data_IF_477761182939
#
_entry.id   IF_477761182939
#
_cell.length_a   1.000
_cell.length_b   1.000
_cell.length_c   1.000
_cell.angle_alpha   90.00
_cell.angle_beta   90.00
_cell.angle_gamma   90.00
#
_symmetry.space_group_name_H-M   'P 1'
#
loop_
_entity.id
_entity.type
_entity.pdbx_description
1 polymer ?
#
# COMPACT_ATOMS: atom_id res chain seq x y z
N UNK A 1 -1.39 -1.45 18.94
CA UNK A 1 -1.47 -0.27 19.56
C UNK A 1 -0.53 0.23 20.67
N UNK A 2 -0.41 1.08 21.02
CA UNK A 2 0.85 1.23 22.36
C UNK A 2 0.38 2.22 22.46
N UNK A 3 0.55 2.54 24.12
CA UNK A 3 1.16 4.09 24.34
C UNK A 3 1.59 3.37 26.02
N UNK A 4 2.54 4.83 25.62
CA UNK A 4 4.09 4.87 26.50
C UNK A 4 5.14 2.97 26.31
N UNK A 5 4.81 2.42 25.17
CA UNK A 5 5.32 1.51 24.70
C UNK A 5 4.37 0.16 25.62
N UNK A 6 3.61 0.46 26.18
CA UNK A 6 2.80 -0.53 26.53
C UNK A 6 1.46 -0.53 25.45
N UNK A 7 0.57 -2.37 25.54
CA UNK A 7 0.09 -2.76 24.74
C UNK A 7 -1.43 -1.91 25.29
N UNK A 8 -2.02 -1.44 24.79
CA UNK A 8 -3.44 -0.98 25.06
C UNK A 8 -4.79 -1.74 24.06
N UNK A 9 -5.88 -1.82 24.81
CA UNK A 9 -6.93 -2.58 24.63
C UNK A 9 -7.69 -1.71 23.65
N UNK A 10 -8.60 -2.16 22.39
CA UNK A 10 -9.11 -1.29 21.68
C UNK A 10 -10.31 -1.07 21.57
N UNK A 11 -11.19 -0.25 21.66
CA UNK A 11 -12.59 -0.50 21.59
C UNK A 11 -13.17 -0.72 20.06
N UNK A 12 -14.19 -1.19 19.42
CA UNK A 12 -15.12 -0.97 18.79
C UNK A 12 -15.55 0.79 18.15
N UNK A 13 -14.97 0.80 17.13
CA UNK A 13 -15.30 1.85 16.68
C UNK A 13 -16.09 1.49 15.30
N UNK A 14 -17.19 2.37 14.76
CA UNK A 14 -18.31 2.08 13.83
C UNK A 14 -18.10 0.38 13.26
N UNK A 15 -18.28 -0.14 14.06
CA UNK A 15 -17.79 -1.94 13.96
C UNK A 15 -16.60 -2.35 13.54
N UNK A 16 -15.28 -1.96 13.74
CA UNK A 16 -14.38 -2.13 13.90
C UNK A 16 -13.16 -2.26 14.90
N UNK A 17 -12.19 -2.64 15.09
CA UNK A 17 -11.07 -1.90 16.23
C UNK A 17 -10.38 -1.12 15.22
N UNK A 18 -10.22 -0.91 14.33
CA UNK A 18 -9.97 0.53 13.67
C UNK A 18 -10.15 0.55 12.15
N UNK A 19 -9.94 2.06 11.44
CA UNK A 19 -9.89 1.99 10.00
C UNK A 19 -8.90 2.58 9.65
N UNK A 20 -8.58 2.20 8.37
CA UNK A 20 -8.19 3.13 7.39
C UNK A 20 -8.09 3.56 5.78
N UNK A 21 -7.77 4.80 5.93
CA UNK A 21 -8.64 5.95 4.91
C UNK A 21 -6.81 6.23 3.93
N UNK A 22 -7.09 5.54 2.98
CA UNK A 22 -5.67 6.00 2.17
C UNK A 22 -6.18 7.09 0.85
N UNK A 23 -5.51 8.28 0.49
CA UNK A 23 -5.90 9.64 -0.42
C UNK A 23 -4.49 9.61 -1.18
N UNK A 24 -4.54 9.56 -2.42
CA UNK A 24 -3.38 9.95 -3.19
C UNK A 24 -3.43 11.75 -3.47
N UNK A 25 -1.98 12.10 -3.20
CA UNK A 25 -2.18 13.48 -2.92
C UNK A 25 -2.63 14.10 -4.59
N UNK A 26 -2.32 12.94 -5.55
CA UNK A 26 -2.38 14.12 -7.04
C UNK A 26 -3.54 14.32 -7.66
N UNK A 27 -4.82 12.87 -7.49
CA UNK A 27 -6.06 12.71 -7.88
C UNK A 27 -6.88 12.75 -7.04
N UNK A 28 -6.48 12.72 -5.36
CA UNK A 28 -7.50 11.76 -4.31
C UNK A 28 -8.07 10.87 -4.39
N UNK A 29 -7.82 9.95 -5.36
CA UNK A 29 -8.48 8.64 -5.25
C UNK A 29 -8.22 8.26 -3.51
N UNK A 30 -9.29 7.55 -3.53
CA UNK A 30 -9.54 7.17 -1.86
C UNK A 30 -10.08 5.61 -1.87
N UNK A 31 -9.49 4.61 -0.57
CA UNK A 31 -9.77 3.63 -0.27
C UNK A 31 -9.43 4.00 1.08
N UNK A 32 -11.01 3.21 1.84
CA UNK A 32 -11.38 2.85 3.17
C UNK A 32 -10.93 1.04 3.16
N UNK A 33 -10.20 0.78 4.34
CA UNK A 33 -10.15 -0.49 4.55
C UNK A 33 -10.32 -0.64 5.72
N UNK A 34 -10.73 -1.86 6.66
CA UNK A 34 -10.73 -2.82 7.71
C UNK A 34 -10.03 -3.32 7.77
N UNK A 35 -9.35 -3.57 9.20
CA UNK A 35 -8.44 -4.42 9.69
C UNK A 35 -9.37 -5.97 9.32
N UNK A 36 -8.45 -7.05 9.58
CA UNK A 36 -8.53 -8.29 9.83
C UNK A 36 -9.15 -8.40 11.03
N UNK A 37 -9.76 -9.87 11.12
CA UNK A 37 -10.66 -9.96 12.68
C UNK A 37 -9.52 -10.11 14.04
N UNK A 38 -9.84 -9.99 15.12
CA UNK A 38 -8.43 -10.67 15.78
C UNK A 38 -8.42 -9.29 16.89
N UNK A 39 -7.67 -9.53 17.82
CA UNK A 39 -7.46 -8.63 19.08
C UNK A 39 -6.65 -7.69 18.18
N UNK A 40 -5.78 -7.34 17.27
CA UNK A 40 -4.80 -7.12 16.79
C UNK A 40 -5.35 -6.41 15.47
N UNK A 41 -5.50 -5.45 15.02
CA UNK A 41 -5.51 -4.65 13.77
C UNK A 41 -4.55 -4.82 13.27
N UNK A 42 -5.15 -5.40 11.76
CA UNK A 42 -4.21 -5.74 10.33
C UNK A 42 -4.47 -5.35 9.74
N UNK A 43 -4.20 -4.57 8.84
CA UNK A 43 -4.53 -3.49 7.77
C UNK A 43 -3.82 -4.20 6.03
N UNK A 44 -4.05 -4.60 4.86
CA UNK A 44 -4.12 -5.05 3.98
C UNK A 44 -4.45 -3.75 3.05
N UNK A 45 -3.58 -3.38 2.25
CA UNK A 45 -3.67 -2.58 0.59
C UNK A 45 -2.94 -3.28 -0.42
N UNK A 46 -3.23 -3.28 -1.55
CA UNK A 46 -2.72 -3.43 -2.56
C UNK A 46 -2.91 -3.13 -3.79
N UNK A 47 -2.23 -3.29 -4.68
CA UNK A 47 -2.94 -2.66 -5.95
C UNK A 47 -2.80 -1.13 -5.88
N UNK A 48 -2.12 -0.74 -5.75
CA UNK A 48 -1.83 0.92 -5.69
C UNK A 48 -0.67 1.29 -6.48
N UNK A 49 -1.68 1.96 -7.30
CA UNK A 49 -0.85 2.93 -8.38
C UNK A 49 0.89 3.85 -7.64
N UNK A 50 1.60 3.91 -8.45
CA UNK A 50 2.67 4.78 -8.18
C UNK A 50 2.34 6.50 -7.94
N UNK A 51 2.48 6.88 -6.78
CA UNK A 51 2.52 7.91 -6.45
C UNK A 51 2.34 8.36 -4.99
N UNK A 52 2.48 9.58 -4.55
CA UNK A 52 2.28 9.98 -2.74
C UNK A 52 0.57 9.66 -2.27
N UNK A 53 0.87 8.79 -1.09
CA UNK A 53 -0.85 8.57 -0.54
C UNK A 53 -0.49 9.00 0.59
N UNK A 54 -1.50 9.43 1.35
CA UNK A 54 -1.82 10.04 2.93
C UNK A 54 -2.18 9.00 3.31
N UNK A 55 -2.11 7.94 4.40
CA UNK A 55 -2.69 7.15 5.15
C UNK A 55 -3.38 7.94 6.57
N UNK A 56 -4.23 7.65 6.55
CA UNK A 56 -4.96 7.98 8.08
C UNK A 56 -5.51 6.64 8.76
N UNK A 57 -4.92 6.52 10.16
CA UNK A 57 -5.66 5.05 10.76
C UNK A 57 -6.14 5.59 11.97
N UNK A 58 -7.59 5.41 12.15
CA UNK A 58 -8.13 5.10 13.28
C UNK A 58 -8.46 4.71 14.01
N UNK A 59 -8.14 5.08 15.35
CA UNK A 59 -8.11 3.84 16.67
C UNK A 59 -8.96 4.29 17.50
N UNK A 60 -9.93 3.80 18.65
CA UNK A 60 -10.63 4.26 19.75
C UNK A 60 -9.41 3.37 20.73
N UNK A 61 -9.61 4.53 22.03
CA UNK A 61 -8.68 4.18 22.84
C UNK A 61 -9.19 4.91 23.93
N UNK A 62 -9.76 4.47 25.26
CA UNK A 62 -10.63 5.48 26.61
C UNK A 62 -11.29 6.28 26.13
N UNK A 63 -11.84 5.85 25.20
CA UNK A 63 -13.48 6.47 24.92
C UNK A 63 -13.12 7.35 23.69
N UNK A 64 -11.76 7.61 23.13
CA UNK A 64 -11.75 8.26 22.40
C UNK A 64 -10.95 8.10 20.98
N UNK A 65 -11.51 8.69 20.07
CA UNK A 65 -10.51 8.35 18.45
C UNK A 65 -9.54 9.19 18.51
N UNK A 66 -8.69 8.28 17.82
CA UNK A 66 -6.99 8.73 17.66
C UNK A 66 -6.61 8.75 16.54
N UNK A 67 -6.39 9.72 15.72
CA UNK A 67 -6.01 9.17 14.03
C UNK A 67 -4.23 8.95 14.21
N UNK A 68 -4.09 7.85 13.72
CA UNK A 68 -2.26 8.22 13.82
C UNK A 68 -1.89 8.08 11.83
N UNK A 69 -1.39 9.40 11.08
CA UNK A 69 -1.50 9.50 10.01
C UNK A 69 0.24 9.79 9.22
N UNK A 70 0.59 8.78 8.33
CA UNK A 70 1.88 8.65 7.49
C UNK A 70 1.58 9.14 5.91
N UNK A 71 2.70 9.29 5.43
CA UNK A 71 2.61 9.50 4.32
C UNK A 71 3.36 8.70 3.88
N UNK A 72 3.41 7.92 2.95
CA UNK A 72 3.70 7.09 1.93
C UNK A 72 3.87 7.43 0.58
N UNK A 73 5.36 7.06 -0.46
CA UNK A 73 5.70 7.10 -1.46
C UNK A 73 5.74 5.77 -2.01
N UNK A 74 4.75 5.58 -2.59
CA UNK A 74 4.65 4.46 -3.65
C UNK A 74 5.44 4.34 -5.03
N UNK A 75 6.30 3.62 -5.45
CA UNK A 75 6.98 3.72 -6.65
C UNK A 75 6.24 2.86 -7.43
N UNK A 76 6.29 2.75 -8.93
CA UNK A 76 6.61 1.67 -9.78
C UNK A 76 7.37 0.67 -9.64
N UNK A 77 7.18 -0.70 -9.53
CA UNK A 77 7.21 -1.79 -9.52
C UNK A 77 8.41 -1.95 -10.52
N UNK A 78 9.64 -1.90 -9.76
CA UNK A 78 11.03 -2.20 -11.08
C UNK A 78 10.51 -3.77 -11.55
N UNK A 79 10.16 -3.53 -12.96
CA UNK A 79 10.80 -4.68 -13.48
C UNK A 79 11.51 -5.25 -13.96
N UNK A 80 12.55 -6.29 -13.08
CA UNK A 80 13.73 -6.70 -12.95
C UNK A 80 13.87 -7.07 -14.86
N UNK A 81 14.74 -6.43 -15.47
CA UNK A 81 14.65 -6.19 -16.62
C UNK A 81 15.43 -7.29 -17.64
N UNK A 82 14.22 -7.97 -18.32
CA UNK A 82 14.51 -9.10 -19.08
C UNK A 82 15.76 -8.98 -20.01
N UNK A 83 16.48 -9.78 -20.30
CA UNK A 83 17.70 -9.30 -20.59
C UNK A 83 16.77 -9.39 -22.17
N UNK A 84 17.58 -8.48 -22.77
CA UNK A 84 17.67 -8.20 -24.19
C UNK A 84 18.27 -8.99 -24.68
N UNK A 85 17.51 -10.21 -25.56
CA UNK A 85 18.26 -11.37 -26.12
C UNK A 85 18.64 -10.33 -27.27
N UNK A 86 19.99 -10.44 -27.82
CA UNK A 86 20.49 -10.08 -28.68
C UNK A 86 20.15 -10.50 -30.07
N UNK A 87 19.33 -9.79 -30.98
CA UNK A 87 18.66 -10.15 -32.02
C UNK A 87 20.11 -10.15 -32.88
N UNK A 88 20.48 -11.20 -33.69
CA UNK A 88 21.32 -11.69 -34.48
C UNK A 88 20.94 -11.96 -35.53
N UNK A 89 20.38 -11.22 -36.34
CA UNK A 89 19.42 -11.38 -37.79
C UNK A 89 20.98 -11.51 -38.74
N UNK A 90 21.42 -12.25 -39.02
CA UNK A 90 21.74 -12.47 -40.68
C UNK A 90 21.40 -13.27 -41.59
N UNK A 91 20.41 -12.62 -42.30
CA UNK A 91 20.41 -12.77 -43.60
C UNK A 91 21.26 -11.99 -44.21
N UNK A 92 21.99 -13.07 -45.23
CA UNK A 92 22.40 -12.56 -46.04
C UNK A 92 22.04 -13.81 -47.63
N UNK A 93 21.51 -13.26 -47.95
CA UNK A 93 20.89 -13.86 -49.70
C UNK A 93 22.22 -14.41 -50.59
N UNK A 94 22.28 -15.37 -51.60
CA UNK A 94 23.32 -15.50 -52.12
C UNK A 94 23.89 -14.66 -53.29
N UNK A 95 24.77 -15.21 -53.64
CA UNK A 95 25.68 -15.03 -55.28
C UNK A 95 26.04 -16.18 -55.94
N UNK A 96 25.83 -16.35 -57.31
CA UNK A 96 26.36 -17.22 -58.30
C UNK A 96 27.48 -17.29 -58.99
N UNK A 97 28.52 -18.32 -58.60
CA UNK A 97 29.73 -18.13 -59.48
C UNK A 97 30.67 -19.36 -59.35
#
# INVERSE_FOLDING_TARGET
VSKAGQPVALEPYLGALGHLVVIRTDDLSYLHVHPAEGATPVFAVSGLAPGRYRYFFDFKVDGVVRTAAFTVDVGSAHSPGMPMGSEGSAHDGGDHG
#
